data_IF_881434555079
#
_entry.id   IF_881434555079
#
_cell.length_a   1.000
_cell.length_b   1.000
_cell.length_c   1.000
_cell.angle_alpha   90.00
_cell.angle_beta   90.00
_cell.angle_gamma   90.00
#
_symmetry.space_group_name_H-M   'P 1'
#
loop_
_entity.id
_entity.type
_entity.pdbx_description
1 polymer ?
#
# COMPACT_ATOMS: atom_id res chain seq x y z
N UNK A 1 22.92 -5.58 -10.23
CA UNK A 1 22.59 -5.33 -9.17
C UNK A 1 22.97 -4.18 -8.00
N UNK A 2 22.19 -3.54 -7.35
CA UNK A 2 22.61 -2.64 -6.42
C UNK A 2 22.93 -3.06 -5.47
N UNK A 3 23.90 -3.40 -4.32
CA UNK A 3 24.12 -3.94 -3.45
C UNK A 3 24.43 -2.87 -2.21
N UNK A 4 24.91 -1.89 -2.61
CA UNK A 4 25.36 -0.42 -1.90
C UNK A 4 24.35 0.08 -0.64
N UNK A 5 24.05 0.14 0.32
CA UNK A 5 22.77 0.67 1.24
C UNK A 5 22.64 2.39 0.31
N UNK A 6 23.61 3.11 0.35
CA UNK A 6 23.63 4.43 -0.13
C UNK A 6 22.60 4.27 -1.60
N UNK A 7 23.57 3.48 -2.51
CA UNK A 7 23.02 3.30 -3.52
C UNK A 7 22.18 2.66 -3.83
N UNK A 8 21.21 1.98 -3.17
CA UNK A 8 20.04 1.31 -2.77
C UNK A 8 18.84 2.52 -2.46
N UNK A 9 19.25 3.63 -1.13
CA UNK A 9 18.47 4.44 -1.16
C UNK A 9 18.06 5.41 -2.10
N UNK A 10 19.64 6.12 -3.45
CA UNK A 10 19.74 6.83 -4.13
C UNK A 10 18.73 6.49 -5.48
N UNK A 11 18.66 5.45 -5.44
CA UNK A 11 17.82 4.30 -6.20
C UNK A 11 16.35 4.56 -5.80
N UNK A 12 16.00 4.27 -5.12
CA UNK A 12 14.49 4.74 -4.55
C UNK A 12 14.28 6.17 -4.73
N UNK A 13 14.76 6.89 -4.30
CA UNK A 13 14.97 8.26 -4.26
C UNK A 13 14.54 9.15 -5.73
N UNK A 14 15.60 8.06 -6.97
CA UNK A 14 15.57 8.90 -8.21
C UNK A 14 14.04 7.54 -8.50
N UNK A 15 13.55 6.64 -8.31
CA UNK A 15 11.56 6.14 -8.38
C UNK A 15 10.91 7.15 -8.40
N UNK A 16 11.00 7.30 -7.21
CA UNK A 16 10.12 8.53 -6.46
C UNK A 16 10.06 10.15 -7.06
N UNK A 17 11.40 10.60 -7.48
CA UNK A 17 11.11 11.41 -8.33
C UNK A 17 10.75 11.53 -9.56
N UNK A 18 11.29 10.32 -10.37
CA UNK A 18 10.25 10.29 -11.36
C UNK A 18 9.21 10.08 -11.65
N UNK A 19 8.56 9.08 -10.74
CA UNK A 19 7.30 9.24 -10.75
C UNK A 19 6.17 10.47 -10.58
N UNK A 20 6.80 11.38 -9.31
CA UNK A 20 6.26 12.64 -9.49
C UNK A 20 6.61 13.37 -10.67
N UNK A 21 7.72 13.45 -11.47
CA UNK A 21 7.74 13.98 -12.50
C UNK A 21 7.05 13.45 -13.91
N UNK A 22 7.37 12.71 -13.99
CA UNK A 22 6.07 11.56 -14.97
C UNK A 22 4.36 11.92 -14.80
N UNK A 23 4.39 12.33 -13.52
CA UNK A 23 2.64 12.41 -12.92
C UNK A 23 2.38 14.08 -13.28
N UNK A 24 3.25 14.92 -13.01
CA UNK A 24 3.06 16.30 -13.53
C UNK A 24 2.75 16.50 -15.00
N UNK A 25 3.61 15.87 -16.03
CA UNK A 25 4.21 15.96 -17.04
C UNK A 25 3.00 15.55 -18.42
N UNK A 26 2.15 14.14 -17.69
CA UNK A 26 1.87 12.88 -18.23
C UNK A 26 0.57 13.18 -18.24
N UNK A 27 -0.87 12.89 -18.84
CA UNK A 27 -1.71 13.02 -18.18
C UNK A 27 -2.54 11.41 -17.84
N UNK A 28 -1.63 10.65 -18.31
CA UNK A 28 -2.25 9.62 -17.94
C UNK A 28 -1.01 9.02 -16.42
N UNK A 29 -0.13 9.78 -16.20
CA UNK A 29 0.78 9.68 -15.33
C UNK A 29 0.07 10.27 -13.90
N UNK A 30 -0.58 11.28 -14.33
CA UNK A 30 -1.40 12.57 -13.42
C UNK A 30 -2.92 11.09 -13.08
N UNK A 31 -3.48 10.50 -13.73
CA UNK A 31 -4.63 9.97 -13.31
C UNK A 31 -3.98 8.87 -12.72
N UNK A 32 -2.89 7.94 -12.79
CA UNK A 32 -2.35 7.28 -12.21
C UNK A 32 -1.90 7.40 -10.77
N UNK A 33 -1.45 8.67 -10.63
CA UNK A 33 -0.63 9.16 -9.04
C UNK A 33 0.70 8.54 -9.00
N UNK A 34 1.63 9.63 -8.59
CA UNK A 34 3.29 9.33 -8.36
C UNK A 34 3.38 7.97 -7.42
N UNK A 35 2.28 7.81 -6.32
CA UNK A 35 2.14 5.89 -5.24
C UNK A 35 2.43 5.32 -6.36
N UNK A 36 1.28 4.45 -7.37
CA UNK A 36 1.32 3.68 -8.08
C UNK A 36 2.03 3.66 -9.05
N UNK A 37 2.73 5.15 -10.03
CA UNK A 37 3.89 4.89 -10.77
C UNK A 37 5.25 4.33 -10.11
N UNK A 38 5.76 4.57 -8.36
CA UNK A 38 6.63 4.43 -7.69
C UNK A 38 6.49 2.69 -7.49
N UNK A 39 5.55 2.16 -7.23
CA UNK A 39 5.21 1.41 -6.89
C UNK A 39 5.57 0.18 -7.93
N UNK A 40 5.30 0.78 -9.15
CA UNK A 40 5.44 0.18 -11.02
C UNK A 40 6.36 -0.04 -11.15
N UNK A 41 7.69 0.95 -10.74
CA UNK A 41 8.74 1.43 -11.54
C UNK A 41 9.63 0.79 -10.27
N UNK A 42 9.53 0.28 -9.32
CA UNK A 42 10.32 0.12 -8.10
C UNK A 42 9.90 -1.95 -8.56
N UNK A 43 8.75 -2.21 -8.63
CA UNK A 43 8.60 -3.56 -9.42
C UNK A 43 9.27 -3.65 -10.34
N UNK A 44 9.30 -3.00 -11.63
CA UNK A 44 10.04 -3.57 -12.92
C UNK A 44 11.41 -3.08 -12.70
N UNK A 45 11.94 -2.47 -11.56
CA UNK A 45 13.32 -2.04 -11.39
C UNK A 45 14.40 -3.32 -10.78
N UNK A 46 13.41 -4.28 -9.79
CA UNK A 46 13.53 -4.98 -9.60
C UNK A 46 13.52 -6.10 -9.94
N UNK A 47 12.61 -6.67 -10.86
CA UNK A 47 12.40 -8.02 -11.78
C UNK A 47 13.67 -7.95 -13.05
N UNK A 48 14.03 -6.75 -13.22
CA UNK A 48 15.42 -6.38 -14.00
C UNK A 48 16.75 -6.33 -13.22
N UNK A 49 16.20 -6.66 -11.72
CA UNK A 49 17.87 -7.03 -11.12
C UNK A 49 18.61 -5.83 -10.62
N UNK A 50 18.14 -4.52 -10.93
CA UNK A 50 18.46 -3.48 -10.17
C UNK A 50 18.74 -3.22 -8.90
N UNK A 51 17.03 -3.41 -8.46
CA UNK A 51 17.28 -3.39 -6.80
C UNK A 51 16.94 -4.69 -6.12
N UNK A 52 17.91 -4.98 -4.80
CA UNK A 52 18.19 -6.50 -4.68
C UNK A 52 16.92 -6.38 -3.82
N UNK A 53 16.20 -7.76 -3.01
CA UNK A 53 15.32 -8.70 -2.94
C UNK A 53 15.21 -8.01 -1.37
N UNK A 54 16.61 -7.82 -0.83
CA UNK A 54 16.66 -7.49 0.95
C UNK A 54 17.89 -6.30 0.73
N UNK A 55 17.05 -5.62 1.72
CA UNK A 55 18.49 -4.31 1.65
C UNK A 55 18.15 -3.94 3.19
N UNK A 56 19.11 -3.13 4.12
CA UNK A 56 18.82 -3.04 5.74
C UNK A 56 18.06 -1.50 5.03
N UNK A 57 18.11 -0.71 4.07
CA UNK A 57 17.71 0.34 3.73
C UNK A 57 15.82 0.33 3.59
N UNK A 58 15.61 -0.93 3.57
CA UNK A 58 14.11 -1.13 3.40
C UNK A 58 13.27 -1.16 4.83
N UNK A 59 14.30 -2.38 5.26
CA UNK A 59 13.95 -2.28 6.90
C UNK A 59 13.96 -0.69 7.91
N UNK A 60 14.91 -0.12 7.52
CA UNK A 60 15.33 1.13 8.06
C UNK A 60 13.26 2.17 8.06
N UNK A 61 13.17 2.27 6.21
CA UNK A 61 12.50 2.96 5.72
C UNK A 61 10.62 2.45 6.42
N UNK A 62 10.81 1.29 6.25
CA UNK A 62 9.51 0.39 6.25
C UNK A 62 9.32 0.39 7.66
N UNK A 63 10.11 0.87 8.80
CA UNK A 63 10.04 0.63 10.11
C UNK A 63 10.46 2.36 10.36
N UNK A 64 11.55 2.22 11.03
CA UNK A 64 11.77 4.31 11.95
C UNK A 64 11.28 5.40 11.06
N UNK A 65 11.31 5.25 9.70
CA UNK A 65 11.24 5.74 8.60
C UNK A 65 9.67 6.51 8.26
N UNK A 66 8.90 5.25 8.09
CA UNK A 66 7.47 5.65 8.60
C UNK A 66 7.24 6.23 9.95
N UNK A 67 7.32 5.74 11.03
CA UNK A 67 7.20 6.29 12.11
C UNK A 67 7.26 8.00 12.20
N UNK A 68 8.32 8.23 11.84
CA UNK A 68 8.67 9.07 11.67
C UNK A 68 8.28 10.16 10.78
N UNK A 69 7.67 9.39 9.72
CA UNK A 69 7.10 10.36 8.56
C UNK A 69 5.79 11.01 9.48
N UNK A 70 5.32 9.74 9.97
CA UNK A 70 3.88 9.70 10.38
C UNK A 70 3.83 11.00 11.55
N UNK A 71 4.75 10.88 12.64
CA UNK A 71 4.90 11.94 13.56
C UNK A 71 5.40 13.24 13.18
N UNK A 72 5.77 13.69 11.98
CA UNK A 72 5.85 14.90 11.21
C UNK A 72 5.05 15.01 10.71
N UNK A 73 4.38 14.79 9.74
CA UNK A 73 2.89 14.98 9.65
C UNK A 73 1.66 15.11 10.57
N UNK A 74 2.10 14.52 11.88
CA UNK A 74 0.96 14.65 12.79
C UNK A 74 1.46 16.18 13.82
N UNK A 75 2.83 16.14 13.53
CA UNK A 75 3.49 17.59 14.17
C UNK A 75 2.73 18.80 13.14
N UNK A 76 2.59 18.73 12.03
CA UNK A 76 2.08 19.77 11.37
C UNK A 76 0.35 19.56 11.06
N UNK A 77 0.00 19.22 11.54
CA UNK A 77 -1.75 18.89 11.56
C UNK A 77 -2.49 19.54 11.83
N UNK A 78 -3.59 20.43 11.74
CA UNK A 78 -4.51 20.99 12.51
C UNK A 78 -5.51 20.12 12.94
N UNK A 79 -5.45 19.61 14.05
CA UNK A 79 -5.91 18.78 14.80
C UNK A 79 -7.89 19.35 14.54
N UNK A 80 -7.49 20.43 14.78
CA UNK A 80 -9.69 20.79 14.29
C UNK A 80 -10.11 20.77 13.16
N UNK A 81 -8.94 20.68 12.08
CA UNK A 81 -9.59 20.37 10.83
C UNK A 81 -9.44 18.84 10.49
N UNK A 82 -8.62 18.16 11.90
CA UNK A 82 -8.75 16.70 11.91
C UNK A 82 -9.86 16.35 12.12
N UNK A 83 -10.82 16.59 13.62
CA UNK A 83 -11.87 16.61 14.28
C UNK A 83 -13.25 16.80 13.32
N UNK A 84 -12.94 17.83 13.02
CA UNK A 84 -14.20 18.38 11.50
C UNK A 84 -14.17 17.77 10.41
N UNK A 85 -13.18 16.74 9.88
CA UNK A 85 -13.20 15.99 8.72
C UNK A 85 -13.76 14.38 9.11
N UNK A 86 -12.95 14.11 10.43
CA UNK A 86 -13.20 12.88 11.11
C UNK A 86 -14.55 12.19 10.85
N UNK A 87 -15.57 12.29 10.77
CA UNK A 87 -16.79 11.79 10.61
C UNK A 87 -17.21 11.44 9.57
N UNK A 88 -16.64 12.58 8.46
CA UNK A 88 -16.69 12.30 6.72
C UNK A 88 -15.57 10.81 6.91
N UNK A 89 -14.57 11.19 7.27
CA UNK A 89 -13.37 10.11 7.00
C UNK A 89 -14.13 8.74 7.24
N UNK A 90 -14.56 8.85 8.72
CA UNK A 90 -15.30 7.42 9.44
C UNK A 90 -16.17 6.85 8.19
N UNK A 91 -17.19 7.47 8.00
CA UNK A 91 -18.49 7.07 6.94
C UNK A 91 -17.99 6.78 5.99
N UNK A 92 -16.65 7.23 5.03
CA UNK A 92 -16.05 6.97 3.72
C UNK A 92 -15.47 5.79 4.09
N UNK A 93 -14.67 5.38 5.11
CA UNK A 93 -13.39 4.31 5.96
C UNK A 93 -14.61 3.25 5.59
N UNK A 94 -15.92 3.08 6.16
CA UNK A 94 -16.74 2.04 7.13
C UNK A 94 -17.93 1.74 5.48
N UNK A 95 -18.14 2.78 4.39
CA UNK A 95 -18.82 2.31 3.16
C UNK A 95 -17.76 1.36 2.71
N UNK A 96 -16.41 1.94 2.42
CA UNK A 96 -15.60 0.86 1.68
C UNK A 96 -15.17 -0.18 2.49
N UNK A 97 -15.30 -0.63 3.94
CA UNK A 97 -14.67 -1.37 4.30
C UNK A 97 -16.21 -2.46 4.17
N UNK A 98 -17.02 -1.80 4.34
CA UNK A 98 -18.67 -2.96 3.67
C UNK A 98 -18.76 -3.40 2.35
N UNK A 99 -18.14 -2.33 1.72
CA UNK A 99 -18.31 -3.06 0.20
C UNK A 99 -16.88 -3.48 -0.29
N UNK A 100 -15.50 -3.74 0.85
CA UNK A 100 -14.94 -4.74 0.92
C UNK A 100 -15.03 -5.99 0.89
N UNK A 101 -15.86 -6.16 1.64
CA UNK A 101 -16.57 -7.62 2.92
C UNK A 101 -17.54 -7.93 1.59
N UNK A 102 -18.42 -7.00 1.14
CA UNK A 102 -19.29 -7.65 0.07
C UNK A 102 -18.60 -7.97 -1.18
N UNK A 103 -17.43 -7.47 -1.58
CA UNK A 103 -16.99 -7.85 -2.56
C UNK A 103 -16.32 -8.87 -2.65
N UNK A 104 -15.77 -9.08 -1.33
CA UNK A 104 -14.79 -10.75 -0.99
C UNK A 104 -16.20 -11.65 -0.81
N UNK A 105 -17.24 -11.30 -0.44
CA UNK A 105 -17.95 -12.20 -0.05
C UNK A 105 -18.37 -13.28 -1.57
N UNK A 106 -18.81 -12.24 -2.36
CA UNK A 106 -19.42 -12.15 -4.07
C UNK A 106 -18.23 -12.54 -4.85
N UNK A 107 -16.93 -12.32 -4.38
CA UNK A 107 -15.91 -13.40 -5.03
C UNK A 107 -15.87 -14.50 -4.89
N UNK A 108 -16.43 -15.25 -3.21
CA UNK A 108 -16.23 -16.36 -2.77
C UNK A 108 -17.67 -16.73 -3.73
N UNK A 109 -19.08 -16.91 -3.88
CA UNK A 109 -20.08 -17.28 -4.14
C UNK A 109 -19.70 -17.61 -5.71
N UNK A 110 -18.92 -16.47 -6.19
CA UNK A 110 -19.01 -16.52 -7.96
C UNK A 110 -17.94 -17.49 -8.33
N UNK A 111 -16.09 -17.92 -7.36
CA UNK A 111 -15.58 -18.30 -7.41
C UNK A 111 -15.11 -19.73 -6.76
N UNK A 112 -16.30 -19.77 -5.79
CA UNK A 112 -15.93 -21.04 -4.62
C UNK A 112 -15.56 -22.72 -5.71
N UNK A 113 -16.44 -22.75 -7.11
CA UNK A 113 -15.93 -23.80 -7.90
C UNK A 113 -14.53 -24.14 -8.51
N UNK A 114 -14.13 -22.78 -8.69
CA UNK A 114 -12.99 -22.90 -9.34
C UNK A 114 -11.44 -22.78 -8.13
N UNK A 115 -12.20 -21.93 -7.37
CA UNK A 115 -10.98 -21.81 -5.65
C UNK A 115 -10.72 -23.41 -4.83
N UNK A 116 -11.99 -23.97 -4.88
CA UNK A 116 -11.96 -24.90 -4.18
C UNK A 116 -13.08 -24.55 -2.72
N UNK A 117 -13.52 -25.27 -2.09
CA UNK A 117 -14.47 -25.46 -0.73
C UNK A 117 -13.82 -24.28 0.31
N UNK A 118 -12.33 -24.18 0.30
CA UNK A 118 -12.28 -23.10 1.58
C UNK A 118 -11.90 -21.82 0.97
N UNK A 119 -12.42 -21.50 -0.03
CA UNK A 119 -12.31 -20.25 -0.41
C UNK A 119 -13.01 -19.35 0.06
N UNK A 120 -13.29 -19.01 1.37
CA UNK A 120 -14.06 -18.32 2.52
C UNK A 120 -12.97 -17.91 3.45
N UNK A 121 -11.73 -18.53 3.67
CA UNK A 121 -10.67 -18.35 4.36
C UNK A 121 -10.11 -17.36 3.24
N UNK A 122 -10.01 -17.37 2.03
CA UNK A 122 -9.15 -16.38 1.55
C UNK A 122 -9.72 -15.43 1.65
N UNK A 123 -11.32 -14.82 1.48
CA UNK A 123 -11.93 -14.16 1.32
C UNK A 123 -11.98 -13.41 2.88
N UNK A 124 -11.87 -14.30 3.91
CA UNK A 124 -11.57 -13.52 5.19
C UNK A 124 -10.07 -12.38 5.43
N UNK A 125 -9.47 -13.52 5.16
CA UNK A 125 -7.62 -12.80 4.74
C UNK A 125 -7.56 -11.53 4.26
N UNK A 126 -8.30 -11.55 2.53
CA UNK A 126 -8.25 -10.43 2.08
C UNK A 126 -8.91 -9.14 2.42
N UNK A 127 -10.05 -9.74 3.07
CA UNK A 127 -11.17 -8.83 3.92
C UNK A 127 -10.35 -7.94 5.03
N UNK A 128 -9.31 -8.57 5.34
CA UNK A 128 -8.37 -8.30 6.67
C UNK A 128 -7.13 -7.06 5.81
N UNK A 129 -6.58 -7.75 4.99
CA UNK A 129 -5.68 -6.84 4.48
C UNK A 129 -6.05 -5.67 3.49
N UNK A 130 -7.31 -5.56 3.16
CA UNK A 130 -7.85 -4.13 2.62
C UNK A 130 -8.47 -3.39 3.72
N UNK A 131 -9.18 -3.69 4.70
CA UNK A 131 -9.46 -2.73 5.46
C UNK A 131 -8.41 -2.32 6.94
N UNK A 132 -7.25 -3.21 6.78
CA UNK A 132 -5.96 -2.87 7.96
C UNK A 132 -4.91 -3.86 7.71
N UNK A 133 -4.67 -4.03 6.14
CA UNK A 133 -3.47 -4.30 6.00
C UNK A 133 -3.17 -5.93 6.70
N UNK A 134 -1.57 -5.84 5.65
CA UNK A 134 -0.84 -7.14 5.88
C UNK A 134 -1.07 -7.87 7.56
N UNK A 135 -1.01 -6.93 8.69
CA UNK A 135 -1.18 -7.63 9.82
C UNK A 135 -1.89 -8.01 10.01
N UNK A 136 -3.70 -7.78 9.75
CA UNK A 136 -4.78 -7.97 9.71
C UNK A 136 -4.83 -9.29 9.06
N UNK A 137 -4.38 -9.30 7.88
CA UNK A 137 -4.31 -10.59 6.79
C UNK A 137 -3.61 -11.70 7.47
N UNK A 138 -2.44 -11.66 8.49
CA UNK A 138 -2.03 -12.65 8.82
C UNK A 138 -2.77 -13.24 10.05
N UNK A 139 -3.15 -12.44 10.71
CA UNK A 139 -4.14 -12.30 12.00
C UNK A 139 -5.29 -13.46 11.39
N UNK A 140 -6.36 -13.13 10.65
CA UNK A 140 -7.30 -13.64 10.00
C UNK A 140 -7.02 -14.58 9.40
N UNK A 141 -6.24 -15.04 8.87
CA UNK A 141 -5.33 -16.42 8.19
C UNK A 141 -5.14 -17.30 8.95
N UNK A 142 -4.62 -16.57 10.94
CA UNK A 142 -4.51 -17.94 11.73
C UNK A 142 -6.06 -18.47 12.44
N UNK A 143 -6.86 -17.65 12.38
CA UNK A 143 -7.68 -17.93 12.86
C UNK A 143 -8.86 -18.89 12.37
#
# INVERSE_FOLDING_TARGET
>A
MITEPLAVFLALAAIVYLSLWLEEHWRVARALGSVLLAIVLAAVAANLGLLPSRSGVYYTLGGIGVNLGIALILLGVDVRSVIRAGPAMLAAFGLGAVGTAAGAVLATVMLHDAVGPESWKLAGQYTGTYIGGGVNMVAVGRA
#
